data_IF_474423832934
#
_entry.id   IF_474423832934
#
_cell.length_a   1.000
_cell.length_b   1.000
_cell.length_c   1.000
_cell.angle_alpha   90.00
_cell.angle_beta   90.00
_cell.angle_gamma   90.00
#
_symmetry.space_group_name_H-M   'P 1'
#
loop_
_entity.id
_entity.type
_entity.pdbx_description
1 polymer ?
#
# COMPACT_ATOMS: atom_id res chain seq x y z
N UNK A 1 -19.46 6.72 -1.64
CA UNK A 1 -18.72 7.40 -0.69
C UNK A 1 -17.31 8.04 -1.17
N UNK A 2 -17.20 8.79 -1.20
CA UNK A 2 -15.54 9.54 -1.27
C UNK A 2 -14.09 8.51 -0.74
N UNK A 3 -13.49 7.83 -1.23
CA UNK A 3 -12.65 6.86 -0.41
C UNK A 3 -11.78 8.19 -0.48
N UNK A 4 -11.94 7.96 1.31
CA UNK A 4 -10.60 9.12 1.77
C UNK A 4 -9.30 8.77 0.87
N UNK A 5 -8.34 9.51 0.61
CA UNK A 5 -6.83 9.29 -0.36
C UNK A 5 -5.81 8.96 0.68
N UNK A 6 -4.46 8.21 0.52
CA UNK A 6 -3.40 8.46 1.59
C UNK A 6 -2.63 9.27 0.23
N UNK A 7 -1.96 10.47 0.33
CA UNK A 7 -1.04 11.25 -0.64
C UNK A 7 0.43 10.94 -0.46
N UNK A 8 1.17 10.85 -1.46
CA UNK A 8 2.68 10.83 -1.36
C UNK A 8 2.89 11.48 -3.21
N UNK A 9 4.64 12.31 -1.93
CA UNK A 9 5.57 13.02 -3.55
C UNK A 9 6.25 12.03 -4.57
N UNK A 10 6.47 11.55 -5.24
CA UNK A 10 7.16 11.70 -6.74
C UNK A 10 7.67 12.04 -7.63
N UNK A 11 9.04 12.74 -8.06
CA UNK A 11 9.58 13.62 -8.85
C UNK A 11 8.98 15.28 -8.80
N UNK A 12 8.11 15.71 -7.44
CA UNK A 12 7.64 16.74 -8.13
C UNK A 12 6.32 16.75 -8.02
N UNK A 13 5.84 15.77 -7.97
CA UNK A 13 4.09 15.11 -8.39
C UNK A 13 3.25 14.29 -7.19
N UNK A 14 2.50 14.63 -6.95
CA UNK A 14 1.58 14.01 -6.06
C UNK A 14 0.65 12.83 -6.44
N UNK A 15 1.08 11.68 -6.07
CA UNK A 15 -0.09 10.87 -6.10
C UNK A 15 -0.66 10.32 -4.75
N UNK A 16 -1.80 9.72 -5.22
CA UNK A 16 -2.74 9.33 -4.24
C UNK A 16 -3.69 8.00 -3.88
N UNK A 17 -3.39 7.15 -3.17
CA UNK A 17 -3.86 5.67 -3.16
C UNK A 17 -4.66 5.44 -2.48
N UNK A 18 -5.61 4.57 -2.26
CA UNK A 18 -6.95 4.54 -1.47
C UNK A 18 -6.43 4.30 -0.06
N UNK A 19 -6.64 5.38 1.45
CA UNK A 19 -6.31 5.06 2.51
C UNK A 19 -6.46 3.35 3.10
N UNK A 20 -5.38 2.53 3.68
CA UNK A 20 -5.56 1.38 4.14
C UNK A 20 -6.83 0.80 4.67
N UNK A 21 -7.64 1.37 5.69
CA UNK A 21 -8.97 1.45 6.48
C UNK A 21 -10.11 1.18 5.34
N UNK A 22 -9.71 1.34 3.93
CA UNK A 22 -10.67 1.69 2.91
C UNK A 22 -10.49 0.37 2.02
N UNK A 23 -9.60 -0.30 2.07
CA UNK A 23 -8.91 -1.77 1.47
C UNK A 23 -10.35 -2.74 1.71
N UNK A 24 -10.50 -3.14 1.31
CA UNK A 24 -11.34 -4.28 0.85
C UNK A 24 -10.87 -5.44 1.59
N UNK A 25 -11.22 -5.90 2.73
CA UNK A 25 -10.37 -7.13 3.63
C UNK A 25 -10.10 -8.20 3.02
N UNK A 26 -10.86 -8.63 2.22
CA UNK A 26 -10.70 -9.90 0.87
C UNK A 26 -8.85 -9.65 0.42
N UNK A 27 -8.61 -8.26 -0.20
CA UNK A 27 -7.52 -8.28 -0.41
C UNK A 27 -6.14 -8.16 0.45
N UNK A 28 -6.95 -7.87 1.57
CA UNK A 28 -5.68 -7.78 2.56
C UNK A 28 -4.86 -9.22 3.00
N UNK A 29 -6.46 -9.86 2.94
CA UNK A 29 -6.00 -11.37 3.53
C UNK A 29 -5.51 -12.09 2.40
N UNK A 30 -5.39 -11.75 1.07
CA UNK A 30 -4.68 -12.44 -0.33
C UNK A 30 -3.52 -12.12 0.10
N UNK A 31 -3.14 -10.66 0.25
CA UNK A 31 -1.55 -10.45 0.38
C UNK A 31 -0.94 -10.99 1.55
N UNK A 32 -1.69 -11.64 2.70
CA UNK A 32 -1.27 -12.08 3.69
C UNK A 32 0.07 -13.44 2.86
N UNK A 33 -0.08 -14.09 2.11
CA UNK A 33 0.79 -14.65 1.69
C UNK A 33 2.02 -14.30 1.20
N UNK A 34 2.27 -13.18 1.18
CA UNK A 34 3.71 -12.54 0.83
C UNK A 34 4.60 -12.84 1.60
N UNK A 35 5.80 -12.43 1.34
CA UNK A 35 7.42 -12.88 2.15
C UNK A 35 7.20 -12.26 3.36
N UNK A 36 7.33 -10.86 3.02
CA UNK A 36 7.17 -9.37 4.11
C UNK A 36 6.23 -8.45 3.67
N UNK A 37 6.20 -7.25 4.29
CA UNK A 37 5.14 -6.19 4.68
C UNK A 37 5.02 -5.62 3.35
N UNK A 38 6.56 -5.25 2.56
CA UNK A 38 6.56 -4.80 1.75
C UNK A 38 6.07 -5.31 0.34
N UNK A 39 6.47 -6.86 0.34
CA UNK A 39 5.77 -7.58 -1.06
C UNK A 39 3.73 -7.78 -0.70
N UNK A 40 3.52 -7.74 0.71
CA UNK A 40 2.12 -7.46 1.01
C UNK A 40 1.60 -6.42 0.36
N UNK A 41 1.95 -5.08 0.67
CA UNK A 41 1.52 -3.76 0.51
C UNK A 41 1.83 -3.50 -1.35
N UNK A 42 2.61 -4.41 -2.01
CA UNK A 42 3.10 -4.18 -3.37
C UNK A 42 1.64 -5.03 -3.87
N UNK A 43 1.25 -6.42 -3.38
CA UNK A 43 0.16 -6.95 -3.80
C UNK A 43 -1.09 -6.46 -3.46
N UNK A 44 -1.34 -5.96 -2.31
CA UNK A 44 -2.36 -4.76 -2.05
C UNK A 44 -2.77 -3.89 -2.86
N UNK A 45 -1.79 -3.35 -3.15
CA UNK A 45 -1.69 -1.82 -4.60
C UNK A 45 -2.13 -2.68 -5.79
N UNK A 46 -1.31 -3.59 -6.34
CA UNK A 46 -1.93 -3.68 -7.83
C UNK A 46 -3.09 -4.46 -7.65
N UNK A 47 -3.76 -5.20 -6.60
CA UNK A 47 -4.78 -6.21 -6.69
C UNK A 47 -6.13 -4.68 -6.56
N UNK A 48 -5.59 -3.49 -6.21
CA UNK A 48 -6.84 -1.86 -5.83
C UNK A 48 -6.66 -1.40 -6.90
N UNK A 49 -5.56 -0.87 -7.30
CA UNK A 49 -5.43 -0.31 -7.98
C UNK A 49 -5.03 -0.54 -9.70
N UNK A 50 -4.72 -1.37 -9.69
CA UNK A 50 -4.12 -2.11 -11.05
C UNK A 50 -2.41 -1.91 -11.33
N UNK A 51 -2.14 -3.24 -12.00
CA UNK A 51 -0.72 -3.01 -11.97
C UNK A 51 -0.28 -2.47 -13.10
N UNK A 52 -1.26 -1.43 -13.98
CA UNK A 52 -0.58 -0.64 -14.71
C UNK A 52 -1.12 1.09 -13.85
N UNK A 53 -1.05 0.91 -12.96
CA UNK A 53 -1.65 2.53 -12.84
C UNK A 53 -0.19 3.15 -12.67
N UNK A 54 -0.26 4.67 -12.50
CA UNK A 54 0.92 5.46 -12.27
C UNK A 54 1.24 5.74 -10.90
N UNK A 55 0.50 5.27 -9.74
CA UNK A 55 0.75 5.08 -8.91
C UNK A 55 1.50 4.36 -8.40
N UNK A 56 1.19 3.18 -8.85
CA UNK A 56 2.38 1.88 -8.63
C UNK A 56 3.52 2.10 -9.54
N UNK A 57 3.77 2.41 -10.52
CA UNK A 57 4.36 2.74 -11.04
C UNK A 57 5.68 3.81 -10.28
N UNK A 58 5.17 4.64 -9.73
CA UNK A 58 5.65 5.82 -8.91
C UNK A 58 6.38 5.58 -7.60
N UNK A 59 5.54 3.97 -7.26
CA UNK A 59 6.27 3.38 -6.30
C UNK A 59 7.61 2.38 -6.57
N UNK A 60 7.34 1.91 -7.70
CA UNK A 60 8.20 0.83 -8.33
C UNK A 60 10.09 2.26 -8.57
N UNK A 61 9.50 3.34 -8.82
CA UNK A 61 10.73 3.99 -8.96
C UNK A 61 11.52 4.67 -7.71
N UNK A 62 11.16 4.37 -6.63
CA UNK A 62 11.09 4.91 -5.38
C UNK A 62 12.63 3.69 -4.82
N UNK A 63 13.74 4.10 -4.33
CA UNK A 63 14.75 3.44 -3.64
C UNK A 63 13.97 2.40 -2.76
N UNK A 64 14.05 1.45 -1.81
CA UNK A 64 13.02 0.51 -0.86
C UNK A 64 13.08 0.95 0.43
N UNK A 65 13.97 1.48 0.64
CA UNK A 65 14.11 2.70 1.90
C UNK A 65 12.71 3.55 1.91
N UNK A 66 12.79 4.00 1.09
CA UNK A 66 11.78 5.39 1.14
C UNK A 66 10.01 4.60 0.93
N UNK A 67 10.57 3.25 -0.33
CA UNK A 67 9.10 2.81 -0.08
C UNK A 67 8.42 2.03 1.43
N UNK A 68 9.40 1.32 1.99
CA UNK A 68 9.26 0.96 3.46
C UNK A 68 8.52 2.04 4.19
N UNK A 69 9.32 3.67 3.87
CA UNK A 69 8.56 4.51 5.09
C UNK A 69 6.87 4.91 4.67
N UNK A 70 6.84 4.79 3.29
CA UNK A 70 5.20 5.44 2.58
C UNK A 70 4.48 4.17 3.05
N UNK A 71 5.00 3.10 2.93
CA UNK A 71 4.03 1.60 3.26
C UNK A 71 3.87 1.81 4.72
N UNK A 72 5.00 2.23 5.74
CA UNK A 72 4.35 2.11 6.96
C UNK A 72 3.56 3.26 7.37
N UNK A 73 3.63 4.43 6.94
CA UNK A 73 2.67 5.60 6.89
C UNK A 73 2.16 5.42 6.38
N UNK A 74 1.34 4.81 5.30
CA UNK A 74 -0.08 4.22 4.96
C UNK A 74 -0.63 3.00 5.32
N UNK A 75 0.14 2.29 6.21
CA UNK A 75 -0.86 1.32 7.27
C UNK A 75 -0.92 1.87 8.41
N UNK A 76 -0.60 3.11 8.87
CA UNK A 76 -0.71 3.58 9.99
C UNK A 76 0.25 2.74 11.21
N UNK A 77 1.56 1.84 10.62
CA UNK A 77 2.41 0.92 11.56
C UNK A 77 1.26 -0.42 11.87
N UNK A 78 0.34 -0.63 11.10
CA UNK A 78 -0.03 -1.70 11.16
C UNK A 78 0.51 -2.68 10.05
N UNK A 79 1.27 -3.54 11.13
CA UNK A 79 1.52 -5.16 10.12
C UNK A 79 0.69 -5.68 9.47
N UNK A 80 0.69 -6.16 8.08
CA UNK A 80 -0.15 -7.02 7.33
C UNK A 80 -0.68 -8.30 7.54
N UNK A 81 -0.24 -8.88 8.60
CA UNK A 81 0.17 -10.26 9.06
C UNK A 81 -0.16 -10.73 10.32
N UNK A 82 -0.16 -9.39 10.89
CA UNK A 82 -0.28 -9.61 13.08
C UNK A 82 -2.15 -9.42 13.07
N UNK A 83 -2.33 -10.63 12.56
CA UNK A 83 -4.18 -10.56 13.75
C UNK A 83 -3.47 -10.14 15.12
N UNK A 84 -3.89 -8.90 15.46
CA UNK A 84 -4.15 -8.98 17.00
C UNK A 84 -4.97 -10.11 17.55
N UNK A 85 -5.07 -11.21 17.37
CA UNK A 85 -5.32 -12.23 18.23
C UNK A 85 -5.27 -11.55 19.61
N UNK A 86 -6.28 -11.37 20.41
CA UNK A 86 -6.04 -11.19 21.99
C UNK A 86 -6.59 -11.68 21.99
#
# INVERSE_FOLDING_TARGET
MSAEKFHFEHKGKDFAIPKFENIPSGVVRKSRKAENDVDAAFLVLELTLGEDSAELKALDEKPLSDVGDIIKAWTNGVTMGESSGS
#
